data_IF_301106271082
#
_entry.id   IF_301106271082
#
_cell.length_a   1.000
_cell.length_b   1.000
_cell.length_c   1.000
_cell.angle_alpha   90.00
_cell.angle_beta   90.00
_cell.angle_gamma   90.00
#
_symmetry.space_group_name_H-M   'P 1'
#
loop_
_entity.id
_entity.type
_entity.pdbx_description
1 polymer ?
#
# COMPACT_ATOMS: atom_id res chain seq x y z
N UNK A 1 -35.51 14.51 -51.95
CA UNK A 1 -35.60 13.43 -51.21
C UNK A 1 -34.16 13.45 -49.99
N UNK A 2 -32.99 14.62 -50.40
CA UNK A 2 -31.47 14.99 -49.45
C UNK A 2 -32.05 15.65 -48.02
N UNK A 3 -33.65 16.33 -48.14
CA UNK A 3 -33.49 16.28 -46.39
C UNK A 3 -33.99 15.72 -45.39
N UNK A 4 -35.08 14.18 -46.36
CA UNK A 4 -35.39 13.39 -45.82
C UNK A 4 -34.35 12.07 -45.45
N UNK A 5 -32.93 12.14 -45.75
CA UNK A 5 -31.95 11.49 -45.42
C UNK A 5 -31.17 12.22 -44.84
N UNK A 6 -31.14 13.13 -44.63
CA UNK A 6 -30.50 13.89 -43.39
C UNK A 6 -31.12 14.11 -42.04
N UNK A 7 -32.58 13.88 -42.11
CA UNK A 7 -33.39 13.67 -40.99
C UNK A 7 -33.19 11.82 -40.72
N UNK A 8 -33.37 11.21 -41.26
CA UNK A 8 -32.89 9.77 -41.04
C UNK A 8 -31.50 9.59 -40.57
N UNK A 9 -30.46 10.30 -41.07
CA UNK A 9 -29.12 9.96 -40.43
C UNK A 9 -29.05 10.74 -39.42
N UNK A 10 -29.22 11.76 -38.61
CA UNK A 10 -29.62 12.91 -37.83
C UNK A 10 -30.57 12.01 -36.52
N UNK A 11 -31.17 10.99 -36.89
CA UNK A 11 -31.87 10.06 -36.34
C UNK A 11 -31.35 8.67 -36.25
N UNK A 12 -30.36 8.11 -36.71
CA UNK A 12 -29.72 7.41 -36.64
C UNK A 12 -28.00 7.35 -35.12
N UNK A 13 -27.96 8.40 -35.45
CA UNK A 13 -26.84 8.89 -34.49
C UNK A 13 -27.46 9.80 -33.94
N UNK A 14 -28.59 9.42 -33.17
CA UNK A 14 -28.90 10.08 -32.11
C UNK A 14 -29.36 8.72 -31.35
N UNK A 15 -29.68 7.65 -31.84
CA UNK A 15 -29.61 6.05 -31.43
C UNK A 15 -28.33 5.54 -30.70
N UNK A 16 -27.35 5.87 -31.56
CA UNK A 16 -25.96 5.25 -30.76
C UNK A 16 -25.78 6.21 -29.77
N UNK A 17 -25.48 7.69 -29.71
CA UNK A 17 -25.49 8.69 -28.50
C UNK A 17 -25.90 7.80 -27.15
N UNK A 18 -27.07 7.20 -27.32
CA UNK A 18 -28.02 7.16 -26.07
C UNK A 18 -27.78 5.48 -25.27
N UNK A 19 -26.67 4.99 -25.96
CA UNK A 19 -26.41 3.76 -24.29
C UNK A 19 -24.71 4.13 -23.90
N UNK A 20 -24.75 5.25 -23.10
CA UNK A 20 -23.56 5.04 -22.44
C UNK A 20 -23.89 4.40 -21.18
N UNK A 21 -23.20 3.37 -20.93
CA UNK A 21 -22.34 2.76 -19.98
C UNK A 21 -23.72 3.08 -18.67
N UNK A 22 -24.87 2.08 -18.55
CA UNK A 22 -25.35 1.69 -17.34
C UNK A 22 -24.19 0.61 -16.59
N UNK A 23 -23.57 1.05 -15.57
CA UNK A 23 -22.94 -0.07 -15.05
C UNK A 23 -24.03 -0.40 -13.59
N UNK A 24 -25.14 -1.37 -14.29
CA UNK A 24 -25.71 -2.01 -13.48
C UNK A 24 -24.97 -2.99 -12.46
N UNK A 25 -24.67 -2.37 -11.09
CA UNK A 25 -24.04 -2.69 -10.36
C UNK A 25 -23.72 -4.61 -10.30
N UNK A 26 -22.13 -4.19 -10.85
CA UNK A 26 -21.13 -5.12 -10.29
C UNK A 26 -20.96 -5.08 -9.07
N UNK A 27 -22.09 -5.95 -8.38
CA UNK A 27 -22.51 -5.84 -6.86
C UNK A 27 -21.58 -7.10 -6.77
N UNK A 28 -20.18 -6.94 -6.81
CA UNK A 28 -19.18 -7.84 -5.99
C UNK A 28 -19.22 -7.28 -4.45
N UNK A 29 -19.91 -5.94 -4.03
CA UNK A 29 -19.92 -5.07 -2.63
C UNK A 29 -21.64 -5.43 -2.17
N UNK A 30 -21.67 -7.13 -2.02
CA UNK A 30 -23.36 -7.03 -1.21
C UNK A 30 -23.24 -5.89 -0.01
N UNK A 31 -24.33 -5.41 0.03
CA UNK A 31 -24.54 -4.19 0.52
C UNK A 31 -24.28 -3.93 2.57
N UNK A 32 -22.48 -3.42 2.83
CA UNK A 32 -21.86 -3.63 3.76
C UNK A 32 -20.74 -3.88 3.21
N UNK A 33 -20.03 -2.49 3.77
CA UNK A 33 -18.84 -2.44 4.21
C UNK A 33 -18.24 -3.30 5.04
N UNK A 34 -17.49 -4.84 4.29
CA UNK A 34 -17.09 -5.52 4.54
C UNK A 34 -15.27 -5.45 4.08
N UNK A 35 -14.93 -4.18 5.37
CA UNK A 35 -13.40 -3.89 5.49
C UNK A 35 -12.64 -5.08 6.03
N UNK A 36 -11.50 -5.58 4.95
CA UNK A 36 -10.56 -6.80 4.96
C UNK A 36 -9.83 -6.55 6.55
N UNK A 37 -10.21 -7.57 7.63
CA UNK A 37 -9.39 -7.38 8.43
C UNK A 37 -8.36 -8.66 8.80
N UNK A 38 -7.14 -7.98 8.95
CA UNK A 38 -5.90 -8.78 8.87
C UNK A 38 -5.24 -8.87 10.00
N UNK A 39 -4.74 -9.89 10.83
CA UNK A 39 -4.30 -10.23 11.97
C UNK A 39 -3.19 -8.89 12.25
N UNK A 40 -2.47 -8.59 11.39
CA UNK A 40 -1.18 -7.61 11.58
C UNK A 40 -1.43 -6.81 10.25
N UNK A 41 -2.06 -5.34 10.22
CA UNK A 41 -1.90 -4.61 9.58
C UNK A 41 -0.80 -3.80 9.46
N UNK A 42 -0.01 -3.76 10.42
CA UNK A 42 1.37 -2.94 10.17
C UNK A 42 2.35 -3.38 9.29
N UNK A 43 1.94 -4.23 8.61
CA UNK A 43 2.66 -5.03 7.55
C UNK A 43 2.50 -4.47 6.32
N UNK A 44 1.50 -3.77 6.40
CA UNK A 44 1.29 -3.47 4.90
C UNK A 44 1.47 -1.82 4.85
N UNK A 45 2.15 -1.24 5.74
CA UNK A 45 3.16 -0.17 5.31
C UNK A 45 4.50 0.03 5.10
N UNK A 46 4.29 1.18 4.10
CA UNK A 46 6.00 0.77 3.58
C UNK A 46 6.82 1.13 4.25
N UNK A 47 8.24 0.43 5.07
CA UNK A 47 9.58 1.32 5.83
C UNK A 47 10.05 2.05 5.15
N UNK A 48 10.30 2.48 3.77
CA UNK A 48 10.93 3.45 3.26
C UNK A 48 10.76 4.57 2.69
N UNK A 49 11.70 5.34 3.21
CA UNK A 49 11.05 7.06 2.24
C UNK A 49 11.27 7.16 0.68
N UNK A 50 11.73 6.35 0.18
CA UNK A 50 11.82 6.27 -1.25
C UNK A 50 10.42 5.99 -1.98
N UNK A 51 9.82 4.26 -1.70
CA UNK A 51 8.68 3.88 -2.15
C UNK A 51 8.25 5.14 -1.86
N UNK A 52 8.04 5.28 -0.53
CA UNK A 52 6.83 6.12 0.49
C UNK A 52 6.09 7.31 -0.27
N UNK A 53 7.90 8.17 -0.52
CA UNK A 53 7.67 9.27 -2.12
C UNK A 53 7.05 9.04 -2.95
N UNK A 54 6.85 7.80 -2.99
CA UNK A 54 6.51 7.20 -5.47
C UNK A 54 5.05 6.81 -4.24
N UNK A 55 4.55 7.06 -3.88
CA UNK A 55 2.79 6.92 -3.46
C UNK A 55 3.41 5.05 -2.87
N UNK A 56 3.86 4.40 -2.50
CA UNK A 56 4.11 3.01 -1.88
C UNK A 56 4.37 2.33 -3.42
N UNK A 57 4.98 3.08 -4.21
CA UNK A 57 5.68 2.37 -5.85
C UNK A 57 6.64 1.86 -5.76
N UNK A 58 6.97 0.38 -5.02
CA UNK A 58 8.56 0.21 -4.74
C UNK A 58 8.53 -1.49 -5.36
N UNK A 59 7.35 -1.95 -6.21
CA UNK A 59 7.61 -3.24 -6.56
C UNK A 59 8.26 -2.98 -8.04
N UNK A 60 8.32 -1.94 -9.01
CA UNK A 60 8.83 -2.33 -9.80
C UNK A 60 10.16 -1.15 -10.45
N UNK A 61 10.38 -1.09 -9.11
CA UNK A 61 11.66 -0.06 -8.94
C UNK A 61 12.89 -0.50 -9.62
N UNK A 62 14.31 0.42 -9.15
CA UNK A 62 15.85 0.18 -9.58
C UNK A 62 15.93 -0.92 -7.98
N UNK A 63 17.14 -2.03 -8.48
CA UNK A 63 16.60 -3.01 -6.69
C UNK A 63 17.29 -1.85 -5.91
N UNK A 64 17.27 -1.83 -4.80
CA UNK A 64 17.85 -1.41 -3.02
C UNK A 64 17.93 -2.11 -2.31
N UNK A 65 18.50 -1.38 -1.21
CA UNK A 65 18.49 -2.37 0.02
C UNK A 65 17.05 -2.57 0.61
N UNK A 66 15.90 -1.88 0.28
CA UNK A 66 14.89 -1.78 1.36
C UNK A 66 13.55 -2.54 0.11
N UNK A 67 14.62 -3.53 -0.96
CA UNK A 67 13.66 -4.44 -1.67
C UNK A 67 12.93 -5.77 -1.39
N UNK A 68 14.13 -6.09 0.05
CA UNK A 68 12.63 -6.75 0.42
C UNK A 68 11.49 -7.01 1.25
N UNK A 69 11.17 -5.78 1.08
CA UNK A 69 9.69 -5.04 1.66
C UNK A 69 8.66 -5.01 0.46
N UNK A 70 9.41 -4.56 -0.69
CA UNK A 70 8.53 -5.05 -1.98
C UNK A 70 8.48 -5.74 -3.36
N UNK A 71 9.66 -6.22 -2.98
CA UNK A 71 9.78 -7.22 -4.32
C UNK A 71 11.28 -7.77 -3.95
N UNK A 72 11.50 -8.89 -3.28
CA UNK A 72 12.63 -9.60 -3.45
C UNK A 72 13.28 -10.12 -4.24
N UNK A 73 12.37 -10.05 -5.70
CA UNK A 73 13.21 -10.63 -7.03
C UNK A 73 13.73 -9.81 -7.26
N UNK A 74 14.09 -8.43 -6.63
CA UNK A 74 14.83 -6.94 -7.60
C UNK A 74 16.60 -7.32 -6.94
N UNK A 75 16.78 -8.32 -5.76
CA UNK A 75 18.33 -8.70 -5.24
C UNK A 75 18.63 -9.21 -6.09
N UNK A 76 18.03 -10.04 -7.08
CA UNK A 76 18.89 -10.87 -8.14
C UNK A 76 19.07 -9.69 -9.59
N UNK A 77 19.37 -8.52 -9.25
CA UNK A 77 19.40 -7.70 -10.25
C UNK A 77 20.31 -6.49 -9.80
N UNK A 78 20.51 -6.74 -8.58
CA UNK A 78 21.35 -6.01 -7.53
C UNK A 78 22.91 -5.74 -8.09
N UNK A 79 23.37 -4.80 -8.18
CA UNK A 79 24.55 -4.49 -8.64
C UNK A 79 25.74 -4.64 -7.50
N UNK A 80 25.71 -3.74 -6.37
CA UNK A 80 26.80 -3.60 -5.25
C UNK A 80 26.42 -4.95 -4.71
N UNK A 81 27.86 -5.74 -4.24
CA UNK A 81 28.17 -6.45 -3.64
C UNK A 81 27.21 -6.43 -2.46
N UNK A 82 27.21 -5.43 -1.41
CA UNK A 82 26.46 -5.50 -0.28
C UNK A 82 25.69 -4.15 0.13
N UNK A 83 24.81 -4.35 0.50
CA UNK A 83 24.09 -2.60 1.07
C UNK A 83 23.53 -3.16 2.70
N UNK A 84 22.92 -1.90 2.43
CA UNK A 84 22.01 -1.83 4.07
C UNK A 84 21.04 -1.26 4.15
N UNK A 85 20.05 -0.34 4.97
CA UNK A 85 19.46 0.38 5.08
C UNK A 85 19.17 0.58 6.32
N UNK A 86 18.55 1.53 7.29
CA UNK A 86 17.45 2.19 8.23
C UNK A 86 16.82 3.17 8.36
N UNK A 87 15.62 2.65 8.46
CA UNK A 87 14.52 3.61 8.21
C UNK A 87 13.65 3.94 9.59
N UNK A 88 13.21 4.97 9.87
CA UNK A 88 12.33 5.35 10.92
C UNK A 88 11.46 6.04 10.63
N UNK A 89 9.72 5.78 10.62
CA UNK A 89 8.65 6.40 10.28
C UNK A 89 7.88 6.51 11.36
N UNK A 90 7.79 8.18 11.86
CA UNK A 90 7.02 8.47 13.04
C UNK A 90 5.59 7.93 12.56
N UNK A 91 4.36 7.48 13.01
CA UNK A 91 3.26 7.03 12.71
C UNK A 91 2.22 7.50 13.00
N UNK A 92 1.19 8.90 12.71
CA UNK A 92 -0.18 9.78 13.17
C UNK A 92 0.38 10.63 13.82
N UNK A 93 1.59 11.06 13.99
CA UNK A 93 2.06 12.15 14.81
C UNK A 93 0.99 13.31 15.35
N UNK A 94 -0.44 13.45 14.49
CA UNK A 94 -1.10 14.23 15.22
C UNK A 94 -2.26 13.61 15.76
N UNK A 95 -2.16 12.26 15.93
CA UNK A 95 -2.99 11.64 17.08
C UNK A 95 -2.37 10.94 17.96
N UNK A 96 -1.09 10.46 18.44
CA UNK A 96 -0.41 9.90 19.14
C UNK A 96 1.24 10.02 18.71
N UNK A 97 1.83 10.66 19.28
CA UNK A 97 3.67 10.75 19.68
C UNK A 97 3.93 9.58 19.52
N UNK A 98 3.80 9.03 20.19
CA UNK A 98 4.63 7.59 20.52
C UNK A 98 4.20 6.25 19.60
N UNK A 99 3.66 6.50 18.56
CA UNK A 99 4.14 5.01 17.49
C UNK A 99 4.61 5.65 16.15
N UNK A 100 5.16 4.80 16.18
CA UNK A 100 6.36 4.51 15.44
C UNK A 100 6.88 3.08 14.55
N UNK A 101 7.34 3.21 13.40
CA UNK A 101 7.73 1.63 12.39
C UNK A 101 9.55 2.33 12.32
N UNK A 102 10.10 1.40 12.77
CA UNK A 102 11.67 1.17 12.53
C UNK A 102 11.76 0.02 11.75
N UNK A 103 12.55 -0.08 10.71
CA UNK A 103 13.01 -1.02 9.35
C UNK A 103 14.28 -0.83 9.24
N UNK A 104 15.05 -1.97 9.36
CA UNK A 104 16.41 -2.43 8.84
C UNK A 104 16.55 -3.22 8.00
N UNK A 105 17.28 -3.29 7.05
CA UNK A 105 17.53 -4.21 5.75
C UNK A 105 19.34 -4.50 5.83
N UNK A 106 19.50 -5.54 4.97
CA UNK A 106 20.59 -6.20 5.14
C UNK A 106 20.42 -7.12 3.48
N UNK A 107 21.17 -6.71 2.46
CA UNK A 107 21.26 -7.68 1.38
C UNK A 107 23.19 -7.55 0.84
N UNK A 108 23.38 -9.18 1.04
CA UNK A 108 24.45 -9.34 0.74
C UNK A 108 24.52 -10.40 -0.66
N UNK A 109 24.84 -9.94 -2.18
CA UNK A 109 25.15 -10.80 -3.34
C UNK A 109 26.31 -11.96 -3.26
N UNK A 110 26.32 -13.27 -3.35
CA UNK A 110 26.63 -14.16 -3.09
C UNK A 110 27.44 -14.39 -4.61
N UNK A 111 27.02 -14.11 -5.74
CA UNK A 111 27.15 -14.07 -7.36
C UNK A 111 26.71 -13.22 -8.06
N UNK A 112 26.34 -13.49 -9.56
CA UNK A 112 25.66 -12.19 -10.38
C UNK A 112 24.27 -12.52 -10.58
N UNK A 113 23.87 -13.83 -9.86
CA UNK A 113 22.29 -14.20 -9.89
C UNK A 113 21.91 -14.17 -8.36
N UNK A 114 22.13 -14.61 -7.67
CA UNK A 114 22.17 -14.85 -5.95
C UNK A 114 22.80 -13.80 -5.11
N UNK A 115 21.36 -13.85 -3.93
CA UNK A 115 21.50 -12.52 -3.15
C UNK A 115 20.83 -13.09 -1.56
N UNK A 116 21.56 -13.19 -0.57
CA UNK A 116 20.97 -13.36 0.64
C UNK A 116 20.41 -11.50 1.00
N UNK A 117 19.37 -11.47 1.86
CA UNK A 117 18.75 -10.44 2.50
C UNK A 117 17.98 -10.82 3.53
N UNK A 118 18.18 -10.00 4.58
CA UNK A 118 17.74 -10.40 5.94
C UNK A 118 16.75 -8.71 6.38
N UNK A 119 15.93 -8.53 6.67
CA UNK A 119 15.12 -7.32 7.29
C UNK A 119 14.24 -7.89 8.55
N UNK A 120 14.38 -6.66 9.11
CA UNK A 120 13.59 -6.83 10.65
C UNK A 120 12.96 -5.63 10.89
N UNK A 121 11.10 -5.61 10.96
CA UNK A 121 10.51 -4.42 11.26
C UNK A 121 10.26 -4.48 12.75
N UNK A 122 9.99 -3.04 13.10
CA UNK A 122 9.52 -3.24 14.62
C UNK A 122 8.59 -2.30 13.97
N UNK A 123 7.50 -2.58 15.07
CA UNK A 123 6.06 -1.25 15.28
C UNK A 123 5.61 -0.75 16.36
N UNK A 124 5.92 -0.36 17.16
CA UNK A 124 5.31 0.53 18.40
C UNK A 124 4.00 0.59 18.14
N UNK A 125 2.78 0.56 19.07
CA UNK A 125 1.72 0.98 19.13
C UNK A 125 1.25 2.21 20.20
N UNK A 126 2.81 2.52 20.68
CA UNK A 126 3.25 3.34 21.61
C UNK A 126 2.00 3.07 23.62
N UNK A 127 1.55 4.34 23.55
CA UNK A 127 1.50 4.01 24.77
C UNK A 127 -0.35 3.95 24.69
N UNK A 128 -0.82 2.62 25.36
CA UNK A 128 -2.56 2.66 25.32
C UNK A 128 -2.68 2.38 26.64
N UNK A 129 -3.48 3.66 27.18
CA UNK A 129 -4.77 3.26 27.99
C UNK A 129 -5.84 2.89 27.96
N UNK A 130 -5.94 1.73 28.98
CA UNK A 130 -7.31 0.96 29.10
C UNK A 130 -8.14 1.29 30.01
N UNK A 131 -9.49 1.74 30.01
CA UNK A 131 -10.84 1.89 30.11
C UNK A 131 -11.71 0.91 30.31
N UNK A 132 -12.67 0.81 31.35
CA UNK A 132 -13.37 -0.26 31.70
C UNK A 132 -14.57 0.76 31.32
N UNK A 133 -15.90 -0.52 31.42
CA UNK A 133 -17.26 0.65 30.47
C UNK A 133 -17.65 1.68 31.29
N UNK A 134 -17.76 2.13 32.03
CA UNK A 134 -17.79 3.00 32.75
C UNK A 134 -16.91 4.26 32.31
N UNK A 135 -15.86 4.14 31.53
CA UNK A 135 -14.67 4.98 31.53
C UNK A 135 -13.20 5.12 32.28
N UNK A 136 -13.41 4.55 33.81
CA UNK A 136 -12.39 4.79 34.54
C UNK A 136 -10.81 4.23 33.90
N UNK A 137 -9.89 4.53 34.05
CA UNK A 137 -8.38 4.34 33.45
C UNK A 137 -8.25 2.85 34.14
N UNK A 138 -7.96 1.97 33.56
CA UNK A 138 -7.33 0.80 34.19
C UNK A 138 -5.50 0.94 34.26
N UNK A 139 -5.06 1.80 34.07
CA UNK A 139 -3.51 1.51 33.52
C UNK A 139 -3.49 1.82 32.69
N UNK A 140 -2.24 1.98 32.14
CA UNK A 140 -1.40 1.82 30.58
C UNK A 140 -0.02 1.06 30.45
N UNK A 141 -0.10 0.78 29.33
CA UNK A 141 0.71 -0.71 28.61
C UNK A 141 0.96 -0.05 27.46
N UNK A 142 2.49 -0.41 27.13
CA UNK A 142 3.17 -0.22 25.84
C UNK A 142 3.55 -1.73 25.19
N UNK A 143 2.35 -2.26 24.38
CA UNK A 143 2.53 -3.20 23.71
C UNK A 143 3.94 -3.44 22.76
#
# INVERSE_FOLDING_TARGET
MKTRFFLLSALVLAFFAGRAQNYGNVGGQASGDRVITTAVPFLMIGPDGRAGGMGDGGVATAPDANSMHWNSAKYAFIKDPTGFSISYTPWLRNLVNDINLAYVSFYHRLDDRQTIAASLRYFSLGEIQFTDEMGFPLGTYKP
#
